data_IF_389779261957
#
_entry.id   IF_389779261957
#
_cell.length_a   1.000
_cell.length_b   1.000
_cell.length_c   1.000
_cell.angle_alpha   90.00
_cell.angle_beta   90.00
_cell.angle_gamma   90.00
#
_symmetry.space_group_name_H-M   'P 1'
#
loop_
_entity.id
_entity.type
_entity.pdbx_description
1 polymer ?
#
# COMPACT_ATOMS: atom_id res chain seq x y z
N UNK A 1 -30.76 17.93 -3.68
CA UNK A 1 -31.55 19.13 -4.08
C UNK A 1 -32.35 19.88 -3.17
N UNK A 2 -32.28 20.99 -3.75
CA UNK A 2 -32.88 21.89 -1.91
C UNK A 2 -34.23 21.89 -1.68
N UNK A 3 -35.35 21.43 -2.52
CA UNK A 3 -36.43 21.42 -2.02
C UNK A 3 -36.61 20.08 -1.65
N UNK A 4 -36.19 18.58 -1.54
CA UNK A 4 -36.23 17.51 -0.97
C UNK A 4 -35.50 16.92 -0.15
N UNK A 5 -34.14 17.86 -0.13
CA UNK A 5 -32.97 17.76 1.01
C UNK A 5 -32.41 16.04 0.20
N UNK A 6 -33.04 15.73 -0.77
CA UNK A 6 -32.31 14.57 -1.34
C UNK A 6 -31.39 15.04 -2.48
N UNK A 7 -30.59 13.88 -2.76
CA UNK A 7 -29.25 13.70 -3.89
C UNK A 7 -29.71 13.11 -4.98
N UNK A 8 -29.87 14.16 -6.01
CA UNK A 8 -29.91 13.83 -7.54
C UNK A 8 -28.50 12.77 -7.85
N UNK A 9 -28.44 11.71 -8.38
CA UNK A 9 -26.76 11.33 -8.51
C UNK A 9 -26.66 11.44 -10.36
N UNK A 10 -27.93 12.40 -10.85
CA UNK A 10 -28.09 13.21 -12.07
C UNK A 10 -27.09 13.86 -11.82
N UNK A 11 -26.71 14.94 -11.07
CA UNK A 11 -26.34 15.86 -10.83
C UNK A 11 -25.04 15.76 -10.20
N UNK A 12 -23.83 15.77 -10.45
CA UNK A 12 -22.69 15.43 -9.83
C UNK A 12 -22.34 16.73 -9.11
N UNK A 13 -21.83 16.46 -7.81
CA UNK A 13 -21.62 17.82 -6.59
C UNK A 13 -20.99 18.39 -7.15
N UNK A 14 -20.61 19.69 -7.50
CA UNK A 14 -19.82 20.64 -7.93
C UNK A 14 -18.65 20.82 -7.25
N UNK A 15 -18.82 21.26 -5.82
CA UNK A 15 -18.30 21.33 -4.61
C UNK A 15 -17.20 20.41 -4.36
N UNK A 16 -17.86 19.26 -4.34
CA UNK A 16 -16.82 17.34 -3.91
C UNK A 16 -15.84 17.72 -5.76
N UNK A 17 -16.15 17.85 -6.69
CA UNK A 17 -15.37 18.13 -7.86
C UNK A 17 -14.63 18.52 -8.06
N UNK A 18 -14.86 20.21 -7.97
CA UNK A 18 -14.09 20.92 -7.66
C UNK A 18 -13.21 20.89 -6.97
N UNK A 19 -12.57 20.27 -5.71
CA UNK A 19 -11.55 20.02 -4.75
C UNK A 19 -11.00 19.51 -4.97
N UNK A 20 -11.69 18.14 -5.21
CA UNK A 20 -10.74 17.11 -6.27
C UNK A 20 -10.43 16.94 -7.16
N UNK A 21 -10.63 18.00 -7.98
CA UNK A 21 -9.44 18.56 -9.30
C UNK A 21 -8.59 19.45 -8.89
N UNK A 22 -8.17 20.22 -8.02
CA UNK A 22 -7.59 20.80 -6.74
C UNK A 22 -6.45 19.90 -6.48
N UNK A 23 -7.33 19.18 -6.12
CA UNK A 23 -6.23 18.13 -5.16
C UNK A 23 -5.12 17.60 -6.36
N UNK A 24 -5.49 16.80 -7.34
CA UNK A 24 -4.80 16.21 -8.31
C UNK A 24 -4.17 17.61 -9.05
N UNK A 25 -4.63 18.42 -9.51
CA UNK A 25 -3.36 19.59 -9.89
C UNK A 25 -1.98 19.71 -8.84
N UNK A 26 -2.40 19.72 -7.53
CA UNK A 26 -1.54 19.81 -6.84
C UNK A 26 -0.45 19.06 -6.33
N UNK A 27 -0.92 17.68 -6.55
CA UNK A 27 -0.38 16.49 -6.47
C UNK A 27 0.86 16.30 -7.76
N UNK A 28 0.20 16.72 -9.00
CA UNK A 28 1.13 16.67 -10.30
C UNK A 28 2.18 17.37 -10.11
N UNK A 29 1.83 18.91 -9.59
CA UNK A 29 3.32 20.12 -9.40
C UNK A 29 3.63 20.28 -8.47
N UNK A 30 3.65 18.51 -7.92
CA UNK A 30 4.48 18.04 -6.76
C UNK A 30 5.18 16.80 -6.90
N UNK A 31 5.12 16.19 -8.15
CA UNK A 31 5.31 14.77 -8.80
C UNK A 31 5.09 13.85 -7.58
N UNK A 32 3.64 13.91 -6.81
CA UNK A 32 2.99 12.84 -5.82
C UNK A 32 2.35 11.87 -6.74
N UNK A 33 2.26 10.62 -6.64
CA UNK A 33 1.79 9.69 -7.09
C UNK A 33 0.46 9.86 -6.00
N UNK A 34 -0.51 10.00 -6.77
CA UNK A 34 -2.20 9.48 -6.16
C UNK A 34 -2.93 8.13 -6.27
N UNK A 35 -2.93 6.98 -5.57
CA UNK A 35 -3.46 6.17 -5.66
C UNK A 35 -5.08 6.22 -5.26
N UNK A 36 -6.22 5.76 -5.91
CA UNK A 36 -7.74 6.01 -5.57
C UNK A 36 -8.07 5.22 -5.18
N UNK A 37 -8.80 4.82 -4.10
CA UNK A 37 -9.44 3.69 -4.05
C UNK A 37 -10.95 4.30 -4.72
N UNK A 38 -11.25 3.22 -5.25
CA UNK A 38 -12.52 3.65 -6.38
C UNK A 38 -13.69 3.46 -5.63
N UNK A 39 -13.80 2.77 -4.99
CA UNK A 39 -15.19 2.25 -3.89
C UNK A 39 -14.26 1.86 -2.28
N UNK A 40 -15.31 1.96 -1.51
CA UNK A 40 -15.32 1.05 -0.12
C UNK A 40 -16.07 1.34 0.93
N UNK A 41 -16.26 -0.16 0.62
CA UNK A 41 -17.30 -0.99 1.64
C UNK A 41 -17.37 -0.20 2.65
N UNK A 42 -16.96 0.49 3.46
CA UNK A 42 -17.12 1.01 4.86
C UNK A 42 -18.05 1.91 4.59
N UNK A 43 -18.06 2.69 3.32
CA UNK A 43 -19.54 4.15 3.43
C UNK A 43 -20.72 3.27 3.08
N UNK A 44 -20.43 2.12 2.89
CA UNK A 44 -21.87 1.16 2.91
C UNK A 44 -22.51 0.51 3.64
N UNK A 45 -22.42 0.26 4.71
CA UNK A 45 -22.74 0.35 6.07
C UNK A 45 -22.82 0.94 7.24
N UNK A 46 -23.60 0.97 8.31
CA UNK A 46 -23.37 1.54 9.71
C UNK A 46 -23.84 3.14 9.45
N UNK A 47 -23.06 4.13 10.07
CA UNK A 47 -23.32 5.49 10.20
C UNK A 47 -23.00 6.27 8.63
N UNK A 48 -22.07 5.95 7.83
CA UNK A 48 -21.38 6.37 6.64
C UNK A 48 -22.81 5.75 5.77
N UNK A 49 -23.54 5.16 5.84
CA UNK A 49 -24.11 4.36 4.88
C UNK A 49 -25.85 5.35 4.86
N UNK A 50 -26.02 6.07 6.42
CA UNK A 50 -27.12 6.37 6.29
C UNK A 50 -26.94 8.08 6.01
N UNK A 51 -26.12 8.06 5.65
CA UNK A 51 -25.63 9.52 4.87
C UNK A 51 -25.17 9.57 3.57
N UNK A 52 -25.27 8.50 3.23
CA UNK A 52 -24.65 8.45 1.50
C UNK A 52 -25.64 8.50 0.41
N UNK A 53 -24.96 9.04 -0.57
CA UNK A 53 -26.27 9.70 -1.96
C UNK A 53 -26.85 8.49 -2.56
N UNK A 54 -25.94 6.92 -2.38
CA UNK A 54 -26.58 5.64 -2.96
C UNK A 54 -27.87 5.06 -2.45
N UNK A 55 -27.66 5.40 -1.14
CA UNK A 55 -29.25 5.65 0.05
C UNK A 55 -30.36 5.68 -0.76
N UNK A 56 -31.25 4.70 -0.86
CA UNK A 56 -32.13 5.30 -1.13
C UNK A 56 -33.53 6.39 -0.24
N UNK A 57 -33.02 6.20 0.75
CA UNK A 57 -33.39 6.56 2.13
C UNK A 57 -33.06 8.59 1.22
N UNK A 58 -31.87 8.63 0.87
CA UNK A 58 -31.26 9.86 0.92
C UNK A 58 -31.33 10.31 -0.70
N UNK A 59 -31.88 9.30 -1.02
CA UNK A 59 -31.59 9.80 -3.16
C UNK A 59 -33.09 9.92 -3.36
N UNK A 60 -33.49 10.42 -4.73
CA UNK A 60 -34.55 10.80 -6.05
C UNK A 60 -34.73 10.08 -6.76
N UNK A 61 -33.45 9.71 -7.05
CA UNK A 61 -34.00 8.52 -8.10
C UNK A 61 -33.98 6.94 -8.50
N UNK A 62 -34.27 6.58 -7.20
CA UNK A 62 -34.78 5.32 -7.53
C UNK A 62 -35.22 5.04 -5.93
N UNK A 63 -36.26 4.15 -5.41
CA UNK A 63 -36.89 3.54 -4.12
C UNK A 63 -35.73 2.33 -3.94
N UNK A 64 -36.14 1.82 -2.44
CA UNK A 64 -35.36 0.83 -1.78
C UNK A 64 -36.13 -0.11 -2.83
N UNK A 65 -37.00 -0.52 -3.22
CA UNK A 65 -37.69 -2.08 -3.90
C UNK A 65 -37.13 -1.76 -5.70
N UNK A 66 -36.82 -0.84 -5.97
CA UNK A 66 -36.43 -0.20 -7.43
C UNK A 66 -35.04 -0.51 -7.10
N UNK A 67 -34.26 -0.24 -6.24
CA UNK A 67 -32.66 -0.45 -6.35
C UNK A 67 -32.39 -1.65 -5.65
N UNK A 68 -33.08 -2.59 -4.54
CA UNK A 68 -33.04 -3.67 -3.75
C UNK A 68 -32.01 -3.39 -2.89
N UNK A 69 -31.38 -1.81 -2.31
CA UNK A 69 -30.75 -1.40 -1.31
C UNK A 69 -31.51 -1.26 -0.18
N UNK A 70 -30.95 -1.37 0.90
CA UNK A 70 -31.91 -1.71 2.23
C UNK A 70 -31.22 0.01 2.89
N UNK A 71 -32.26 0.73 3.25
CA UNK A 71 -32.13 2.26 3.78
C UNK A 71 -31.14 2.10 5.31
N UNK A 72 -30.95 0.75 5.83
CA UNK A 72 -30.53 0.41 7.07
C UNK A 72 -29.87 -0.96 6.77
N UNK A 73 -28.54 -0.53 7.29
CA UNK A 73 -27.07 -1.52 7.65
C UNK A 73 -26.58 -1.87 8.62
N UNK A 74 -26.71 -2.26 9.59
CA UNK A 74 -25.93 -1.60 10.79
C UNK A 74 -25.06 -3.01 10.93
N UNK A 75 -24.47 -4.08 10.26
CA UNK A 75 -23.41 -5.25 10.52
C UNK A 75 -22.58 -4.32 10.16
N UNK A 76 -21.35 -4.92 10.41
CA UNK A 76 -19.88 -5.00 9.99
C UNK A 76 -19.55 -5.07 8.36
N UNK A 77 -19.49 -4.39 7.46
CA UNK A 77 -19.14 -4.28 6.31
C UNK A 77 -18.99 -5.56 5.71
N UNK A 78 -17.75 -6.56 5.92
CA UNK A 78 -17.10 -7.67 5.95
C UNK A 78 -18.41 -8.86 5.56
N UNK A 79 -19.65 -8.32 6.34
CA UNK A 79 -20.70 -9.42 6.46
C UNK A 79 -21.46 -9.48 4.98
N UNK A 80 -20.81 -8.48 3.78
CA UNK A 80 -21.39 -8.47 2.84
C UNK A 80 -22.90 -8.27 2.53
N UNK A 81 -23.42 -7.51 3.56
CA UNK A 81 -24.87 -7.66 3.24
C UNK A 81 -25.32 -6.46 1.91
N UNK A 82 -24.70 -5.26 2.46
CA UNK A 82 -25.27 -4.15 1.14
C UNK A 82 -24.84 -5.15 -0.36
N UNK A 83 -25.97 -4.74 -1.41
CA UNK A 83 -25.99 -5.35 -3.18
C UNK A 83 -25.55 -4.22 -4.14
N UNK A 84 -24.92 -3.18 -2.88
CA UNK A 84 -24.06 -2.43 -3.56
C UNK A 84 -22.76 -2.57 -4.54
N UNK A 85 -22.07 -3.76 -4.09
CA UNK A 85 -20.90 -4.32 -4.82
C UNK A 85 -21.25 -5.59 -5.65
N UNK A 86 -22.41 -5.95 -6.04
CA UNK A 86 -23.30 -6.95 -6.66
C UNK A 86 -23.68 -6.51 -8.16
N UNK A 87 -24.08 -5.32 -8.50
CA UNK A 87 -24.64 -4.73 -9.36
C UNK A 87 -24.08 -5.25 -10.81
N UNK A 88 -22.57 -5.43 -10.98
CA UNK A 88 -22.09 -6.04 -11.78
C UNK A 88 -23.16 -7.07 -12.83
N UNK A 89 -22.74 -7.48 -14.16
CA UNK A 89 -23.53 -8.30 -14.47
C UNK A 89 -22.65 -9.65 -14.14
N UNK A 90 -21.65 -10.20 -14.23
CA UNK A 90 -21.57 -11.36 -13.64
C UNK A 90 -21.92 -11.74 -12.42
N UNK A 91 -22.64 -10.52 -11.56
CA UNK A 91 -23.50 -10.78 -10.44
C UNK A 91 -25.11 -10.48 -10.26
N UNK A 92 -25.71 -9.82 -9.66
CA UNK A 92 -26.90 -9.65 -9.79
C UNK A 92 -27.53 -8.88 -10.71
N UNK A 93 -26.23 -8.59 -11.70
CA UNK A 93 -26.74 -7.66 -13.25
C UNK A 93 -27.77 -6.52 -12.41
N UNK A 94 -27.93 -5.74 -11.94
CA UNK A 94 -28.26 -4.40 -11.40
C UNK A 94 -28.05 -3.33 -12.07
N UNK A 95 -28.88 -3.20 -13.66
CA UNK A 95 -28.44 -2.16 -14.56
C UNK A 95 -28.95 -1.16 -13.77
N UNK A 96 -30.11 -0.83 -13.29
CA UNK A 96 -30.27 0.36 -12.78
C UNK A 96 -29.38 1.24 -11.70
N UNK A 97 -29.28 0.53 -10.60
CA UNK A 97 -27.71 0.93 -9.93
C UNK A 97 -26.24 1.03 -10.75
N UNK A 98 -26.13 0.30 -11.26
CA UNK A 98 -24.74 -0.01 -12.18
C UNK A 98 -24.88 1.56 -13.25
N UNK A 99 -25.96 1.75 -13.75
CA UNK A 99 -26.14 3.09 -14.75
C UNK A 99 -25.46 4.33 -13.75
N UNK A 100 -25.74 3.93 -12.42
CA UNK A 100 -25.60 5.35 -11.42
C UNK A 100 -23.64 5.35 -11.17
N UNK A 101 -23.28 4.52 -10.94
CA UNK A 101 -22.11 3.82 -10.65
C UNK A 101 -21.34 4.18 -11.53
N UNK A 102 -21.60 3.67 -12.90
CA UNK A 102 -20.92 4.41 -14.51
C UNK A 102 -20.56 5.51 -14.57
N UNK A 103 -21.84 6.64 -14.18
CA UNK A 103 -21.38 8.62 -13.48
C UNK A 103 -20.96 8.63 -12.93
N UNK A 104 -20.57 7.90 -11.61
CA UNK A 104 -19.52 8.30 -10.46
C UNK A 104 -18.14 8.27 -11.05
N UNK A 105 -17.85 6.57 -11.73
CA UNK A 105 -16.86 6.94 -12.55
C UNK A 105 -16.28 7.09 -13.53
N UNK A 106 -16.81 7.90 -14.57
CA UNK A 106 -17.10 8.37 -15.60
C UNK A 106 -16.04 9.60 -15.40
N UNK A 107 -16.85 10.61 -14.17
CA UNK A 107 -16.96 11.62 -13.77
C UNK A 107 -15.67 11.41 -12.77
N UNK A 108 -15.22 10.76 -12.43
CA UNK A 108 -13.49 10.59 -11.72
C UNK A 108 -12.83 10.74 -12.89
N UNK A 109 -12.69 9.82 -13.98
CA UNK A 109 -11.77 9.49 -15.16
C UNK A 109 -12.18 10.62 -15.88
N UNK A 110 -12.69 11.43 -15.71
CA UNK A 110 -13.09 12.81 -16.34
C UNK A 110 -11.78 13.58 -16.16
N UNK A 111 -11.58 13.96 -14.82
CA UNK A 111 -10.61 14.52 -13.81
C UNK A 111 -9.30 13.79 -14.09
N UNK A 112 -8.90 12.45 -13.65
CA UNK A 112 -8.07 11.70 -13.65
C UNK A 112 -6.88 11.52 -14.68
N UNK A 113 -7.99 11.09 -15.95
CA UNK A 113 -6.96 10.56 -17.34
C UNK A 113 -5.95 11.58 -18.01
N UNK A 114 -6.34 12.85 -17.95
CA UNK A 114 -5.19 13.86 -17.91
C UNK A 114 -4.02 13.62 -16.98
N UNK A 115 -3.84 13.12 -16.00
CA UNK A 115 -3.12 12.87 -15.42
C UNK A 115 -1.66 12.06 -15.68
N UNK A 116 -0.67 11.80 -15.44
CA UNK A 116 0.60 10.99 -15.48
C UNK A 116 0.40 9.93 -14.44
N UNK A 117 0.30 10.51 -13.23
CA UNK A 117 0.70 10.35 -11.63
C UNK A 117 -0.37 9.57 -10.64
N UNK A 118 -1.57 8.96 -11.89
CA UNK A 118 -2.79 8.47 -10.86
C UNK A 118 -2.75 6.64 -11.10
N UNK A 119 -2.72 6.37 -9.85
CA UNK A 119 -3.34 4.90 -9.97
C UNK A 119 -4.54 4.43 -9.19
N UNK A 120 -4.79 3.31 -9.99
CA UNK A 120 -6.57 2.74 -9.44
C UNK A 120 -6.78 1.79 -8.62
N UNK A 121 -6.79 1.92 -7.29
CA UNK A 121 -7.27 0.44 -6.31
C UNK A 121 -9.04 0.30 -6.63
N UNK A 122 -9.41 -0.72 -7.07
CA UNK A 122 -10.66 -0.84 -7.17
C UNK A 122 -11.59 -0.82 -5.75
N UNK A 123 -10.96 -1.18 -4.79
CA UNK A 123 -11.70 -0.92 -3.32
C UNK A 123 -10.82 -1.26 -2.97
N UNK A 124 -11.39 -0.82 -1.47
CA UNK A 124 -10.49 -0.59 -0.15
C UNK A 124 -10.78 -2.16 1.06
N UNK A 125 -9.85 -2.75 1.47
CA UNK A 125 -10.15 -3.49 2.27
C UNK A 125 -11.41 -4.74 1.78
N UNK A 126 -11.50 -4.95 0.86
CA UNK A 126 -12.59 -5.50 0.23
C UNK A 126 -12.91 -7.43 0.45
N UNK A 127 -13.78 -7.33 0.96
CA UNK A 127 -13.87 -9.12 0.72
C UNK A 127 -14.87 -9.54 -0.39
N UNK A 128 -15.54 -8.71 -1.31
CA UNK A 128 -16.85 -8.73 -2.25
C UNK A 128 -16.03 -10.08 -3.31
N UNK A 129 -16.56 -10.16 -4.09
CA UNK A 129 -16.77 -11.41 -5.03
C UNK A 129 -15.49 -10.85 -6.15
N UNK A 130 -14.24 -11.45 -6.56
CA UNK A 130 -13.62 -10.82 -7.61
C UNK A 130 -13.92 -10.86 -8.68
N UNK A 131 -15.46 -10.76 -9.16
CA UNK A 131 -16.06 -10.24 -10.46
C UNK A 131 -16.56 -8.71 -10.01
N UNK A 132 -16.45 -8.16 -9.03
CA UNK A 132 -16.61 -6.79 -9.09
C UNK A 132 -15.40 -6.01 -9.26
N UNK A 133 -14.47 -6.32 -8.98
CA UNK A 133 -12.96 -5.32 -8.94
C UNK A 133 -12.35 -5.77 -9.98
N UNK A 134 -13.02 -6.79 -10.95
CA UNK A 134 -12.39 -7.21 -12.30
C UNK A 134 -13.31 -6.61 -13.39
N UNK A 135 -14.48 -6.06 -12.96
CA UNK A 135 -15.52 -5.21 -13.63
C UNK A 135 -15.04 -3.49 -14.11
N UNK A 136 -14.66 -3.57 -12.68
CA UNK A 136 -14.45 -1.73 -12.39
C UNK A 136 -12.58 -1.97 -13.07
N UNK A 137 -11.57 -2.47 -13.08
CA UNK A 137 -9.97 -2.66 -13.49
C UNK A 137 -10.67 -2.96 -14.98
N UNK A 138 -11.42 -3.79 -15.48
CA UNK A 138 -11.90 -3.58 -17.23
C UNK A 138 -12.16 -2.31 -17.77
N UNK A 139 -13.56 -2.19 -17.15
CA UNK A 139 -13.98 -0.66 -17.52
C UNK A 139 -13.09 0.59 -17.17
N UNK A 140 -12.40 0.77 -16.49
CA UNK A 140 -11.27 1.89 -16.32
C UNK A 140 -10.02 1.62 -17.51
N UNK A 141 -10.10 0.81 -17.59
CA UNK A 141 -8.81 0.19 -18.83
C UNK A 141 -9.05 0.78 -20.03
N UNK A 142 -10.17 0.30 -20.37
CA UNK A 142 -11.05 0.40 -21.64
C UNK A 142 -11.33 2.02 -22.29
N UNK A 143 -12.00 2.80 -20.55
CA UNK A 143 -12.09 4.22 -20.90
C UNK A 143 -10.72 4.68 -21.22
N UNK A 144 -9.65 4.39 -20.18
CA UNK A 144 -8.15 5.26 -20.46
C UNK A 144 -7.52 4.25 -21.97
N UNK A 145 -8.00 3.27 -22.37
CA UNK A 145 -7.68 3.46 -23.82
C UNK A 145 -8.17 4.40 -24.80
N UNK A 146 -9.44 4.19 -24.16
CA UNK A 146 -10.35 4.52 -25.24
C UNK A 146 -10.03 6.48 -25.62
N UNK A 147 -9.33 7.08 -24.59
CA UNK A 147 -8.78 8.14 -24.43
C UNK A 147 -7.23 8.24 -24.34
N UNK A 148 -6.64 7.50 -25.10
CA UNK A 148 -5.37 6.94 -25.25
C UNK A 148 -4.15 7.01 -24.56
N UNK A 149 -4.52 6.57 -23.29
CA UNK A 149 -3.46 6.60 -22.33
C UNK A 149 -3.58 5.18 -21.87
N UNK A 150 -2.37 4.82 -20.97
CA UNK A 150 -2.52 3.38 -20.14
C UNK A 150 -2.48 3.73 -18.63
N UNK A 151 -3.42 3.27 -18.21
CA UNK A 151 -3.56 3.50 -16.87
C UNK A 151 -3.11 1.97 -15.49
N UNK A 152 -2.76 2.10 -14.75
CA UNK A 152 -2.57 0.83 -13.57
C UNK A 152 -3.42 0.82 -12.34
N UNK A 153 -3.88 -0.10 -12.35
CA UNK A 153 -4.98 -0.92 -11.41
C UNK A 153 -4.22 -1.73 -10.69
N UNK A 154 -5.04 -1.72 -9.30
CA UNK A 154 -4.35 -2.91 -8.48
C UNK A 154 -5.99 -3.37 -7.50
N UNK A 155 -5.91 -4.60 -6.76
CA UNK A 155 -7.41 -4.60 -5.94
C UNK A 155 -6.52 -4.43 -4.57
N UNK A 156 -7.69 -4.35 -3.31
CA UNK A 156 -6.98 -4.38 -1.79
C UNK A 156 -8.04 -5.21 -0.98
N UNK A 157 -7.58 -6.78 -0.68
CA UNK A 157 -8.48 -8.02 -0.68
C UNK A 157 -8.03 -7.63 1.22
N UNK A 158 -9.00 -7.60 2.25
CA UNK A 158 -9.01 -7.53 3.61
C UNK A 158 -8.40 -8.87 4.13
N UNK A 159 -8.12 -10.10 3.60
CA UNK A 159 -7.94 -11.10 4.35
C UNK A 159 -5.89 -10.89 4.91
N UNK A 160 -5.79 -10.73 6.48
CA UNK A 160 -4.64 -10.59 6.76
C UNK A 160 -3.27 -11.59 6.63
N UNK A 161 -4.08 -12.63 6.30
CA UNK A 161 -3.41 -13.64 5.67
C UNK A 161 -3.14 -13.59 4.37
N UNK A 162 -1.77 -12.91 3.45
CA UNK A 162 -1.05 -13.00 2.30
C UNK A 162 -1.53 -13.94 1.30
N UNK A 163 -1.77 -15.21 1.94
CA UNK A 163 -1.47 -16.53 1.29
C UNK A 163 -3.26 -17.73 1.36
N UNK A 164 -4.03 -16.44 1.98
CA UNK A 164 -5.51 -16.26 1.66
C UNK A 164 -6.21 -16.51 0.15
N UNK A 165 -6.84 -17.39 0.04
CA UNK A 165 -7.20 -17.83 -1.63
C UNK A 165 -8.05 -16.16 -2.53
N UNK A 166 -8.27 -15.29 -1.33
CA UNK A 166 -9.02 -14.07 -1.88
C UNK A 166 -7.86 -13.29 -2.46
N UNK A 167 -6.57 -13.38 -1.92
CA UNK A 167 -5.49 -12.76 -2.73
C UNK A 167 -4.71 -13.43 -4.32
N UNK A 168 -5.21 -14.24 -4.39
CA UNK A 168 -5.00 -14.74 -5.46
C UNK A 168 -5.94 -14.28 -6.77
N UNK A 169 -6.74 -13.69 -6.68
CA UNK A 169 -7.44 -12.84 -7.36
C UNK A 169 -6.95 -11.69 -8.06
N UNK A 170 -5.80 -11.35 -7.33
CA UNK A 170 -4.88 -10.12 -8.00
C UNK A 170 -3.78 -10.90 -8.52
N UNK A 171 -3.00 -11.87 -7.84
CA UNK A 171 -1.65 -12.41 -8.23
C UNK A 171 -1.67 -13.46 -9.16
N UNK A 172 -3.13 -13.83 -9.92
CA UNK A 172 -3.18 -14.97 -10.90
C UNK A 172 -3.97 -14.17 -11.98
N UNK A 173 -3.96 -12.87 -11.69
CA UNK A 173 -4.59 -11.97 -13.13
C UNK A 173 -3.64 -11.16 -13.53
N UNK A 174 -2.38 -11.04 -13.94
CA UNK A 174 -1.67 -9.88 -14.63
C UNK A 174 -2.01 -9.29 -15.79
N UNK A 175 -3.14 -9.78 -16.42
CA UNK A 175 -3.47 -9.46 -17.29
C UNK A 175 -4.79 -8.06 -16.85
N UNK A 176 -4.80 -8.10 -15.30
CA UNK A 176 -6.12 -7.42 -15.03
C UNK A 176 -5.36 -5.81 -14.08
N UNK A 177 -4.27 -7.00 -13.45
CA UNK A 177 -4.10 -6.20 -12.20
C UNK A 177 -2.45 -5.90 -12.40
N UNK A 178 -1.69 -4.51 -13.01
CA UNK A 178 -0.16 -3.98 -12.95
C UNK A 178 0.56 -4.15 -11.70
N UNK A 179 0.05 -4.10 -10.67
CA UNK A 179 0.45 -4.21 -9.22
C UNK A 179 -0.22 -4.60 -8.04
N UNK A 180 0.10 -4.97 -7.09
CA UNK A 180 -0.04 -6.11 -5.87
C UNK A 180 0.13 -5.21 -4.95
N UNK A 181 -1.39 -4.92 -4.07
CA UNK A 181 -1.32 -4.37 -3.16
C UNK A 181 -1.35 -5.49 -1.75
N UNK A 182 -0.39 -5.20 -0.87
CA UNK A 182 -0.05 -6.69 0.23
C UNK A 182 -0.56 -5.89 2.14
N UNK A 183 -1.14 -4.62 1.73
CA UNK A 183 -1.49 -3.60 3.13
C UNK A 183 -1.42 -4.14 4.21
N UNK A 184 -2.54 -5.57 4.09
CA UNK A 184 -3.15 -6.22 5.08
C UNK A 184 -1.74 -7.04 5.71
N UNK A 185 -0.63 -7.21 5.01
CA UNK A 185 0.26 -7.57 5.80
C UNK A 185 0.81 -7.11 6.88
N UNK A 186 0.39 -5.39 6.97
CA UNK A 186 0.35 -4.95 8.42
C UNK A 186 -0.48 -4.74 9.69
N UNK A 187 -0.70 -6.26 9.58
CA UNK A 187 -1.24 -6.64 10.95
C UNK A 187 -0.44 -7.74 11.30
N UNK A 188 0.71 -8.05 10.58
CA UNK A 188 1.51 -8.74 11.65
C UNK A 188 2.82 -8.26 12.30
N UNK A 189 3.67 -8.74 12.68
CA UNK A 189 4.40 -7.82 13.49
C UNK A 189 5.73 -8.64 13.22
N UNK A 190 7.12 -8.57 13.74
CA UNK A 190 8.46 -8.84 13.82
C UNK A 190 8.48 -10.10 12.18
N UNK A 191 9.23 -11.17 12.79
CA UNK A 191 9.70 -12.12 10.96
C UNK A 191 8.48 -12.76 10.73
N UNK A 192 7.20 -13.03 11.10
CA UNK A 192 6.11 -13.26 9.84
C UNK A 192 6.33 -11.63 8.98
N UNK A 193 5.94 -10.59 9.41
CA UNK A 193 5.67 -9.18 8.99
C UNK A 193 6.89 -9.40 7.93
N UNK A 194 8.15 -9.76 8.12
CA UNK A 194 8.84 -9.73 6.70
C UNK A 194 8.59 -11.18 6.36
N UNK A 195 8.34 -12.50 6.45
CA UNK A 195 8.47 -13.75 5.46
C UNK A 195 7.19 -13.20 5.13
N UNK A 196 5.93 -13.46 4.80
CA UNK A 196 4.86 -13.49 4.31
C UNK A 196 5.18 -12.31 2.62
N UNK A 197 5.71 -11.50 2.78
CA UNK A 197 6.08 -10.73 1.68
C UNK A 197 6.83 -11.56 0.44
N UNK A 198 7.96 -12.29 1.58
CA UNK A 198 8.82 -12.89 0.87
C UNK A 198 8.11 -14.14 -0.43
N UNK A 199 7.61 -14.82 0.72
CA UNK A 199 6.84 -16.02 0.17
C UNK A 199 6.09 -15.76 -1.23
N UNK A 200 5.29 -14.32 -1.14
CA UNK A 200 4.71 -14.02 -2.66
C UNK A 200 5.73 -13.55 -3.59
N UNK A 201 6.62 -12.44 -3.23
CA UNK A 201 7.96 -11.92 -4.14
C UNK A 201 7.85 -13.55 -4.93
N UNK A 202 8.61 -14.03 -4.20
CA UNK A 202 8.80 -15.85 -4.78
C UNK A 202 7.90 -16.45 -5.95
N UNK A 203 6.59 -16.47 -5.14
CA UNK A 203 5.40 -17.18 -6.06
C UNK A 203 5.06 -15.71 -7.70
N UNK A 204 5.27 -14.11 -7.33
CA UNK A 204 5.28 -13.87 -8.37
C UNK A 204 6.05 -13.79 -9.09
N UNK A 205 7.43 -14.11 -8.91
CA UNK A 205 8.68 -14.31 -9.66
C UNK A 205 8.60 -15.62 -10.25
N UNK A 206 8.30 -16.58 -9.90
CA UNK A 206 8.25 -18.08 -10.44
C UNK A 206 6.50 -18.16 -11.33
N UNK A 207 6.03 -17.18 -11.36
CA UNK A 207 4.78 -17.14 -12.50
C UNK A 207 6.00 -16.65 -13.57
N UNK A 208 6.40 -16.09 -14.01
CA UNK A 208 7.41 -15.10 -14.69
C UNK A 208 6.67 -13.41 -15.07
N UNK A 209 5.68 -13.26 -14.45
CA UNK A 209 5.04 -12.13 -14.84
C UNK A 209 5.41 -11.32 -13.78
N UNK A 210 6.29 -10.53 -13.33
CA UNK A 210 6.86 -9.35 -12.99
C UNK A 210 6.07 -8.42 -12.52
N UNK A 211 5.54 -8.07 -11.14
CA UNK A 211 4.97 -6.72 -11.04
C UNK A 211 4.95 -6.36 -9.23
N UNK A 212 5.69 -4.70 -9.35
CA UNK A 212 5.78 -4.36 -7.82
C UNK A 212 4.84 -4.80 -7.05
N UNK A 213 4.98 -4.75 -5.59
CA UNK A 213 4.32 -4.97 -4.70
C UNK A 213 4.27 -3.41 -3.87
N UNK A 214 2.84 -3.10 -3.27
CA UNK A 214 3.44 -2.26 -2.49
C UNK A 214 2.32 -2.04 -1.33
N UNK A 215 2.73 -1.38 -0.12
CA UNK A 215 1.84 -1.27 1.74
C UNK A 215 1.49 0.38 1.99
N UNK A 216 0.74 0.28 1.62
CA UNK A 216 0.07 1.76 1.28
C UNK A 216 -0.34 1.76 3.21
N UNK A 217 -1.25 0.95 4.09
CA UNK A 217 -1.48 1.29 5.29
C UNK A 217 -0.50 0.75 6.39
N UNK A 218 0.53 1.39 6.50
CA UNK A 218 1.34 0.84 7.58
C UNK A 218 0.20 1.24 9.01
N UNK A 219 -0.32 -0.11 9.24
CA UNK A 219 -0.60 0.64 10.96
C UNK A 219 0.16 0.35 12.17
N UNK A 220 -0.04 1.14 13.05
CA UNK A 220 0.90 0.91 14.36
C UNK A 220 1.07 2.82 15.16
N UNK A 221 0.24 2.87 15.91
CA UNK A 221 0.03 3.96 16.93
C UNK A 221 -0.10 3.42 18.28
N UNK A 222 0.13 4.24 19.10
CA UNK A 222 0.09 3.77 20.50
C UNK A 222 -1.46 4.48 20.75
N UNK A 223 -2.03 5.13 19.92
CA UNK A 223 -3.42 5.64 19.67
C UNK A 223 -4.45 4.26 19.51
N UNK A 224 -4.00 3.43 18.88
CA UNK A 224 -4.65 2.79 17.84
C UNK A 224 -4.89 1.66 18.16
N UNK A 225 -5.95 0.70 17.25
CA UNK A 225 -5.82 -1.03 17.78
C UNK A 225 -5.00 -2.13 16.86
N UNK A 226 -4.19 -1.38 15.73
CA UNK A 226 -3.84 -1.80 15.15
C UNK A 226 -2.35 -2.27 15.30
N UNK A 227 -1.64 -2.48 16.48
CA UNK A 227 -0.31 -1.87 16.95
C UNK A 227 0.40 -1.13 17.13
N UNK A 228 1.94 -0.78 17.86
CA UNK A 228 2.32 0.33 18.68
C UNK A 228 2.91 0.96 17.36
N UNK A 229 3.39 2.33 17.75
CA UNK A 229 4.11 2.93 17.46
C UNK A 229 5.39 2.56 16.59
N UNK A 230 5.93 1.91 17.61
CA UNK A 230 6.52 0.99 17.58
C UNK A 230 7.09 0.07 16.18
N UNK A 231 5.80 -0.83 16.07
CA UNK A 231 5.44 -1.70 14.63
C UNK A 231 5.26 -0.43 13.53
N UNK A 232 4.75 0.30 13.61
CA UNK A 232 4.94 1.41 12.69
C UNK A 232 6.34 1.36 11.39
N UNK A 233 7.27 1.75 12.61
CA UNK A 233 8.59 2.08 12.52
C UNK A 233 9.31 0.62 11.95
N UNK A 234 8.86 -0.40 12.42
CA UNK A 234 10.07 -1.55 12.05
C UNK A 234 9.03 -1.88 10.66
N UNK A 235 7.62 -1.85 10.58
CA UNK A 235 7.07 -2.47 9.59
C UNK A 235 7.49 -1.57 8.42
N UNK A 236 7.49 -0.22 8.62
CA UNK A 236 7.86 0.74 7.17
C UNK A 236 9.37 0.11 6.84
N UNK A 237 10.33 0.00 7.23
CA UNK A 237 11.59 -0.19 6.58
C UNK A 237 11.45 -2.03 6.38
N UNK A 238 11.22 -2.54 7.30
CA UNK A 238 10.62 -4.15 6.77
C UNK A 238 9.84 -4.03 5.01
N UNK A 239 9.08 -3.63 4.96
CA UNK A 239 8.41 -3.61 3.91
C UNK A 239 9.39 -2.92 2.41
N UNK A 240 9.96 -2.01 2.58
CA UNK A 240 11.07 -1.48 1.62
C UNK A 240 12.59 -2.41 1.67
N UNK A 241 13.15 -2.80 2.46
CA UNK A 241 14.09 -4.03 2.58
C UNK A 241 13.47 -4.95 2.42
N UNK A 242 12.18 -5.79 2.51
CA UNK A 242 11.54 -6.41 1.85
C UNK A 242 11.31 -6.59 0.37
N UNK A 243 11.48 -5.70 -0.34
CA UNK A 243 11.69 -5.09 -1.78
C UNK A 243 10.48 -5.00 -2.25
N UNK A 244 9.86 -4.00 -1.92
CA UNK A 244 7.90 -3.20 -1.51
C UNK A 244 8.51 -2.17 -2.57
N UNK A 245 7.53 -1.49 -3.79
CA UNK A 245 8.10 -0.94 -4.24
C UNK A 245 7.43 0.65 -3.57
N UNK A 246 6.27 0.38 -2.53
CA UNK A 246 5.94 1.16 -1.75
C UNK A 246 5.69 1.21 -0.54
N UNK A 247 5.51 2.12 0.40
CA UNK A 247 5.10 2.08 1.96
C UNK A 247 4.65 3.32 2.33
N UNK A 248 3.64 3.58 3.07
CA UNK A 248 3.27 4.69 3.27
C UNK A 248 2.33 4.08 4.61
N UNK A 249 2.52 5.13 5.72
CA UNK A 249 2.21 5.49 6.97
C UNK A 249 0.40 5.52 7.26
N UNK A 250 -0.21 4.93 7.70
CA UNK A 250 -1.87 4.89 7.53
C UNK A 250 -2.22 6.00 8.59
N UNK A 251 -3.32 6.43 8.21
CA UNK A 251 -3.86 7.69 8.43
C UNK A 251 -4.17 7.66 10.59
N UNK A 252 -3.84 8.61 11.40
CA UNK A 252 -4.52 8.89 12.89
C UNK A 252 -5.87 8.46 12.76
N UNK A 253 -6.61 7.66 13.67
CA UNK A 253 -6.05 7.38 15.43
C UNK A 253 -4.99 5.84 15.08
N UNK A 254 -4.66 4.85 13.99
CA UNK A 254 -4.61 3.57 13.74
C UNK A 254 -3.05 3.36 13.04
N UNK A 255 -2.78 5.03 12.78
CA UNK A 255 -1.09 4.97 11.78
C UNK A 255 -0.83 5.83 12.51
N UNK A 256 0.36 6.34 11.89
CA UNK A 256 1.59 7.44 12.05
C UNK A 256 1.16 8.77 10.96
N UNK A 257 0.46 8.75 9.77
CA UNK A 257 0.43 9.66 9.28
C UNK A 257 1.35 10.20 8.61
N UNK A 258 1.79 11.35 8.69
CA UNK A 258 2.94 12.64 8.18
C UNK A 258 3.00 13.18 10.16
N UNK A 259 2.91 12.75 10.72
CA UNK A 259 3.88 12.97 11.97
C UNK A 259 5.06 13.25 12.19
N UNK A 260 5.78 13.76 13.32
CA UNK A 260 7.31 13.94 13.36
C UNK A 260 7.99 12.85 12.92
N UNK A 261 7.39 11.58 13.31
CA UNK A 261 8.24 10.12 13.68
C UNK A 261 8.31 9.54 11.99
N UNK A 262 6.75 9.83 11.49
CA UNK A 262 6.64 9.11 10.00
C UNK A 262 7.67 10.34 9.12
N UNK A 263 7.87 11.48 9.22
CA UNK A 263 8.69 12.17 8.74
C UNK A 263 9.62 12.01 8.83
N UNK A 264 10.82 11.39 10.14
CA UNK A 264 12.06 11.33 10.51
C UNK A 264 12.54 9.87 9.31
N UNK A 265 11.12 8.95 9.35
CA UNK A 265 11.45 7.71 8.85
C UNK A 265 11.69 7.67 7.36
N UNK A 266 10.89 8.81 6.48
CA UNK A 266 10.88 9.11 6.01
C UNK A 266 12.08 9.75 4.90
N UNK A 267 12.57 10.84 6.00
CA UNK A 267 13.90 11.51 5.53
C UNK A 267 14.95 10.18 5.66
N UNK A 268 15.19 9.49 6.46
CA UNK A 268 16.28 8.59 6.63
C UNK A 268 16.42 8.03 5.69
N UNK A 269 15.24 7.30 4.85
CA UNK A 269 15.28 6.41 4.07
C UNK A 269 15.48 6.77 2.87
N UNK A 270 15.36 8.04 2.78
CA UNK A 270 15.44 9.25 1.41
C UNK A 270 17.54 9.15 1.53
N UNK A 271 17.43 9.62 2.70
CA UNK A 271 19.75 9.47 2.39
C UNK A 271 19.75 8.35 2.39
N UNK A 272 19.32 6.90 2.83
CA UNK A 272 19.85 5.75 2.22
C UNK A 272 19.84 5.33 0.80
N UNK A 273 18.92 5.58 0.38
CA UNK A 273 18.23 5.25 -1.25
C UNK A 273 19.24 6.22 -2.18
N UNK A 274 19.78 7.39 -1.05
CA UNK A 274 20.73 8.83 -1.56
C UNK A 274 22.15 7.79 -2.07
N UNK A 275 22.57 7.03 -1.21
CA UNK A 275 23.80 6.07 -1.22
C UNK A 275 24.09 4.75 -1.86
N UNK A 276 22.44 4.05 -1.94
CA UNK A 276 22.57 2.79 -2.31
C UNK A 276 21.39 3.15 -3.60
N UNK A 277 21.91 1.75 -5.06
CA UNK A 277 20.72 2.32 -5.91
C UNK A 277 20.20 0.91 -5.42
N UNK A 278 18.91 1.11 -4.54
CA UNK A 278 17.96 0.18 -4.22
C UNK A 278 17.38 -1.17 -5.02
N UNK A 279 17.28 -0.51 -6.35
CA UNK A 279 16.97 -1.15 -7.57
C UNK A 279 17.49 -2.19 -7.91
N UNK A 280 18.63 -2.03 -7.83
CA UNK A 280 19.91 -3.27 -8.10
C UNK A 280 19.98 -4.28 -6.81
N UNK A 281 19.57 -3.62 -5.73
CA UNK A 281 18.92 -5.11 -4.62
C UNK A 281 18.10 -5.75 -4.38
N UNK A 282 18.61 -6.84 -3.98
CA UNK A 282 17.40 -7.89 -3.52
C UNK A 282 17.41 -7.83 -2.13
N UNK A 283 16.54 -8.17 -1.55
CA UNK A 283 16.07 -8.99 0.07
C UNK A 283 17.13 -10.47 0.39
N UNK A 284 17.95 -9.92 1.35
CA UNK A 284 18.89 -10.69 1.50
C UNK A 284 19.32 -11.03 3.28
N UNK A 285 18.35 -11.49 3.58
CA UNK A 285 18.17 -11.96 5.21
C UNK A 285 19.06 -13.23 5.63
N UNK A 286 19.26 -14.10 4.62
CA UNK A 286 20.17 -14.96 4.43
C UNK A 286 21.89 -14.48 4.09
N UNK A 287 22.08 -13.87 4.31
CA UNK A 287 23.28 -13.10 4.51
C UNK A 287 23.87 -12.65 5.87
N UNK A 288 22.87 -12.81 7.27
CA UNK A 288 23.25 -12.19 8.41
C UNK A 288 22.96 -12.99 8.99
N UNK A 289 24.16 -13.26 9.81
CA UNK A 289 24.61 -14.16 10.71
C UNK A 289 24.65 -14.00 11.99
N UNK A 290 24.41 -15.02 13.01
CA UNK A 290 24.66 -14.41 14.60
C UNK A 290 23.10 -13.33 14.89
N UNK A 291 22.08 -13.59 14.02
CA UNK A 291 21.03 -12.49 14.31
C UNK A 291 20.45 -13.53 15.20
N UNK A 292 19.04 -12.72 16.61
CA UNK A 292 17.87 -13.03 16.76
C UNK A 292 17.34 -13.05 15.87
N UNK A 293 15.74 -13.34 16.12
CA UNK A 293 14.72 -13.36 15.43
C UNK A 293 13.94 -11.86 14.26
N UNK A 294 14.51 -10.50 15.25
CA UNK A 294 13.58 -9.80 14.72
C UNK A 294 15.51 -8.22 14.91
N UNK A 295 16.33 -9.01 15.05
CA UNK A 295 17.33 -7.65 15.34
C UNK A 295 18.30 -7.15 14.02
N UNK A 296 18.02 -7.78 12.84
CA UNK A 296 18.47 -7.07 11.65
C UNK A 296 17.94 -7.79 10.21
N UNK A 297 17.30 -6.89 9.42
CA UNK A 297 17.30 -6.83 8.08
C UNK A 297 18.09 -6.88 6.86
N UNK A 298 18.36 -7.26 5.81
CA UNK A 298 19.32 -7.19 4.90
C UNK A 298 18.60 -6.71 3.71
N UNK A 299 18.78 -5.56 3.01
CA UNK A 299 19.03 -5.10 1.52
C UNK A 299 20.41 -5.17 0.33
N UNK A 300 20.11 -6.26 0.01
CA UNK A 300 22.05 -5.56 -0.71
C UNK A 300 21.80 -6.41 -2.62
N UNK A 301 22.85 -5.89 -2.94
CA UNK A 301 23.52 -6.05 -4.68
C UNK A 301 24.67 -6.92 -4.07
N UNK A 302 24.93 -8.25 -3.96
CA UNK A 302 25.76 -8.94 -3.64
C UNK A 302 27.70 -8.19 -4.49
N UNK A 303 28.63 -7.87 -3.50
CA UNK A 303 29.95 -7.19 -3.98
C UNK A 303 30.04 -5.93 -4.42
N UNK A 304 29.00 -5.25 -4.62
CA UNK A 304 28.18 -3.68 -4.57
C UNK A 304 28.15 -2.93 -3.67
N UNK A 305 27.08 -3.73 -3.37
CA UNK A 305 25.89 -2.61 -2.10
C UNK A 305 25.62 -3.66 -0.98
N UNK A 306 25.45 -2.95 0.35
CA UNK A 306 24.61 -4.11 1.54
C UNK A 306 24.09 -2.52 2.24
N UNK A 307 22.92 -2.77 2.98
CA UNK A 307 22.09 -1.89 3.55
C UNK A 307 21.81 -3.38 4.54
N UNK A 308 22.23 -2.67 5.73
CA UNK A 308 21.36 -3.61 7.36
C UNK A 308 20.44 -2.82 8.25
N UNK A 309 19.21 -3.01 8.41
CA UNK A 309 18.17 -2.43 8.97
C UNK A 309 18.48 -3.17 10.57
N UNK A 310 18.51 -2.06 11.80
CA UNK A 310 18.57 -2.81 12.91
C UNK A 310 17.30 -1.93 13.86
N UNK A 311 16.70 -2.57 14.28
CA UNK A 311 15.42 -1.64 14.71
C UNK A 311 15.61 -1.58 16.21
N UNK A 312 16.35 -2.16 17.13
CA UNK A 312 17.17 -1.92 18.36
C UNK A 312 18.73 -2.03 18.94
N UNK A 313 19.13 -1.36 17.96
CA UNK A 313 20.52 -1.86 17.96
C UNK A 313 20.75 -3.27 17.70
N UNK A 314 21.92 -3.48 17.46
CA UNK A 314 22.47 -5.09 16.99
C UNK A 314 24.06 -5.41 16.77
N UNK A 315 24.05 -6.63 16.85
CA UNK A 315 25.71 -6.81 16.73
C UNK A 315 25.36 -7.98 15.60
N UNK A 316 25.61 -8.33 14.86
CA UNK A 316 25.66 -9.17 13.60
C UNK A 316 27.26 -9.44 12.86
N UNK A 317 26.84 -10.64 11.80
CA UNK A 317 27.75 -11.10 10.83
C UNK A 317 26.90 -11.00 9.82
N UNK A 318 27.63 -9.90 9.01
CA UNK A 318 27.10 -9.78 7.15
C UNK A 318 27.87 -10.81 7.13
N UNK A 319 27.66 -11.97 5.58
CA UNK A 319 28.45 -12.64 5.02
C UNK A 319 28.75 -11.61 3.34
N UNK A 320 29.83 -11.57 3.13
CA UNK A 320 29.87 -10.96 1.67
C UNK A 320 31.02 -11.97 1.04
N UNK A 321 31.20 -13.08 1.47
CA UNK A 321 31.92 -14.69 0.92
C UNK A 321 31.15 -14.47 -0.59
N UNK A 322 32.04 -14.91 -1.25
CA UNK A 322 31.61 -15.55 -2.54
C UNK A 322 32.15 -14.70 -3.92
N UNK A 323 31.65 -12.94 -3.29
CA UNK A 323 32.03 -12.09 -3.81
C UNK A 323 33.44 -11.49 -4.60
N UNK A 324 34.58 -12.23 -4.32
CA UNK A 324 35.86 -11.22 -4.68
C UNK A 324 36.12 -10.23 -3.61
N UNK A 325 35.23 -9.53 -3.42
CA UNK A 325 35.62 -7.96 -2.74
C UNK A 325 35.45 -8.63 -1.32
N UNK A 326 36.90 -7.46 -0.62
CA UNK A 326 37.10 -8.09 0.82
C UNK A 326 37.12 -6.33 1.70
N UNK A 327 37.28 -5.38 0.68
CA UNK A 327 37.15 -4.10 0.72
C UNK A 327 35.77 -3.27 0.98
N UNK A 328 35.60 -2.42 2.15
CA UNK A 328 33.81 -1.26 2.05
C UNK A 328 33.84 -0.66 2.73
N UNK A 329 33.47 0.26 2.40
CA UNK A 329 33.20 2.03 3.20
C UNK A 329 31.73 1.28 4.00
N UNK A 330 32.04 1.62 5.78
CA UNK A 330 30.82 1.37 6.42
C UNK A 330 30.39 2.88 6.65
N UNK A 331 29.00 2.88 6.33
CA UNK A 331 28.17 4.24 6.77
C UNK A 331 27.72 3.77 8.24
N UNK A 332 27.36 4.93 8.54
CA UNK A 332 25.98 4.20 10.04
C UNK A 332 24.65 5.56 9.70
N UNK A 333 23.39 4.98 9.79
CA UNK A 333 22.56 6.14 9.64
C UNK A 333 21.73 6.14 10.90
N UNK A 334 21.84 6.80 11.59
CA UNK A 334 20.89 7.11 13.03
C UNK A 334 19.56 7.71 12.18
N UNK A 335 18.35 6.65 11.77
CA UNK A 335 17.38 6.49 11.52
C UNK A 335 16.12 7.82 11.95
N UNK A 336 16.06 7.88 13.58
CA UNK A 336 15.56 8.49 14.67
C UNK A 336 15.81 9.70 14.58
N UNK A 337 17.20 10.53 14.44
CA UNK A 337 17.76 11.53 14.05
C UNK A 337 18.02 12.08 12.56
N UNK A 338 18.28 11.10 11.66
CA UNK A 338 17.97 11.89 10.25
C UNK A 338 19.55 12.17 9.68
N UNK A 339 20.28 11.37 10.72
CA UNK A 339 22.29 11.99 10.28
C UNK A 339 22.63 10.91 9.90
N UNK A 340 23.93 11.08 9.29
CA UNK A 340 25.00 9.73 9.59
C UNK A 340 26.20 10.29 10.85
N UNK A 341 26.30 9.29 11.48
CA UNK A 341 27.48 9.21 12.27
C UNK A 341 27.79 7.94 12.43
N UNK A 342 29.59 8.19 12.55
CA UNK A 342 30.32 9.38 12.44
C UNK A 342 29.95 9.76 10.93
N UNK A 343 30.38 11.46 10.92
CA UNK A 343 29.71 12.22 9.43
C UNK A 343 30.67 10.96 8.09
N UNK A 344 31.89 11.25 8.57
CA UNK A 344 32.87 10.12 7.48
C UNK A 344 32.94 8.93 8.20
N UNK A 345 32.37 8.05 6.62
CA UNK A 345 32.48 6.74 6.98
C UNK A 345 34.25 6.36 6.85
N UNK A 346 34.28 4.84 7.46
CA UNK A 346 35.27 4.42 7.57
C UNK A 346 35.40 2.80 7.17
N UNK A 347 36.61 3.08 6.15
CA UNK A 347 36.77 1.37 5.96
C UNK A 347 36.81 0.34 6.72
N UNK A 348 36.19 -0.77 6.24
CA UNK A 348 36.09 -1.94 6.61
C UNK A 348 36.84 -3.15 5.94
N UNK A 349 37.13 -4.35 6.18
CA UNK A 349 38.05 -5.55 5.54
C UNK A 349 37.05 -6.66 6.11
N UNK A 350 36.74 -7.54 5.54
CA UNK A 350 36.54 -8.69 5.86
C UNK A 350 37.17 -9.44 6.59
N UNK A 351 37.00 -10.55 7.34
CA UNK A 351 37.45 -11.38 7.87
C UNK A 351 36.83 -12.53 7.65
N UNK A 352 37.75 -13.44 6.92
CA UNK A 352 37.14 -15.04 6.81
C UNK A 352 35.64 -14.70 5.61
N UNK A 353 35.34 -13.93 5.12
CA UNK A 353 34.00 -13.37 4.08
C UNK A 353 33.50 -13.05 5.09
N UNK A 354 32.99 -12.03 6.26
CA UNK A 354 32.15 -11.63 6.99
C UNK A 354 32.93 -10.15 7.92
N UNK A 355 31.51 -9.58 7.36
CA UNK A 355 32.04 -8.38 8.22
C UNK A 355 30.91 -7.92 9.58
N UNK A 356 31.84 -7.70 10.66
CA UNK A 356 30.94 -7.28 12.14
C UNK A 356 30.21 -6.21 12.18
N UNK A 357 28.95 -6.11 12.03
CA UNK A 357 28.71 -4.96 12.02
C UNK A 357 28.26 -4.92 13.75
N UNK A 358 28.76 -3.83 14.04
CA UNK A 358 28.04 -3.39 15.40
C UNK A 358 27.38 -2.18 15.92
N UNK A 359 26.34 -1.64 16.21
CA UNK A 359 25.61 -0.68 16.10
C UNK A 359 26.18 0.53 16.85
N UNK A 360 26.11 1.42 16.87
CA UNK A 360 26.82 2.56 17.20
C UNK A 360 26.60 2.77 18.97
N UNK A 361 25.43 2.15 19.39
CA UNK A 361 24.75 1.97 20.59
C UNK A 361 23.88 0.70 20.72
N UNK A 362 24.01 0.44 21.89
CA UNK A 362 23.22 -0.87 22.42
C UNK A 362 22.09 -0.81 21.77
N UNK A 363 21.13 0.23 21.65
CA UNK A 363 19.54 0.17 21.50
C UNK A 363 19.29 1.35 20.19
N UNK A 364 18.32 1.48 19.79
CA UNK A 364 18.00 2.60 18.71
C UNK A 364 17.60 2.20 16.90
N UNK A 365 17.47 2.67 16.25
CA UNK A 365 16.75 2.74 14.75
C UNK A 365 18.19 2.94 14.15
N UNK A 366 18.57 2.11 13.60
CA UNK A 366 20.32 2.10 12.75
C UNK A 366 19.83 1.28 11.24
N UNK A 367 20.66 2.22 10.29
CA UNK A 367 20.86 1.47 9.25
C UNK A 367 22.57 1.72 8.68
N UNK A 368 23.11 0.62 8.57
CA UNK A 368 24.35 0.49 8.24
C UNK A 368 24.75 0.26 6.35
#
# INVERSE_FOLDING_TARGET
>A
DPATGRYDLNQPGKEHWAQFARFLQLADERNIIVQIEVWDRFDFAREPWLLNPYNPKNNMNYTATESGLAEEIWSHPGRRESAFFRSVPALENNELLLAFQHKQVDQLLSLTLPYGNILYCMDNETNESPEWGKYWATYIKEKASAAGVTVMTTEMWDAHDLLADEHKATFDHPELYDFIDISQNNHQVGLPHWQNPQQIRQLIQGSGQLRPMNSVKIYGANTGRYGTTRDAQERFWRNIFGGLAAARFHRPPSGLGLSPIAQAHIHAMRQLTDRIDIFRCEPHLDLIRERSANEAYCIANPGTAYAVFFPDGGNVLLNIGGTGETHFVLHWLDIRHGHWTPEDPFPVTAIDGHLRLITPTEEGYWAA
#
